data_IF_998429931510
#
_entry.id   IF_998429931510
#
_cell.length_a   1.000
_cell.length_b   1.000
_cell.length_c   1.000
_cell.angle_alpha   90.00
_cell.angle_beta   90.00
_cell.angle_gamma   90.00
#
_symmetry.space_group_name_H-M   'P 1'
#
loop_
_entity.id
_entity.type
_entity.pdbx_description
1 polymer ?
#
# COMPACT_ATOMS: atom_id res chain seq x y z
N UNK A 1 6.91 -6.41 -31.43
CA UNK A 1 5.57 -5.97 -30.46
C UNK A 1 5.73 -4.41 -30.07
N UNK A 2 5.08 -3.73 -30.16
CA UNK A 2 5.10 -2.24 -30.04
C UNK A 2 4.18 -2.30 -28.77
N UNK A 3 4.96 -1.66 -27.63
CA UNK A 3 4.91 -1.40 -26.43
C UNK A 3 4.26 0.14 -26.36
N UNK A 4 3.58 0.55 -26.76
CA UNK A 4 2.60 1.68 -26.60
C UNK A 4 2.84 2.16 -24.99
N UNK A 5 4.33 2.66 -24.56
CA UNK A 5 4.22 2.80 -23.18
C UNK A 5 4.13 4.87 -23.13
N UNK A 6 3.22 4.76 -22.90
CA UNK A 6 2.83 6.29 -22.38
C UNK A 6 3.50 6.61 -20.87
N UNK A 7 4.70 6.37 -21.38
CA UNK A 7 6.34 6.91 -20.38
C UNK A 7 7.01 5.54 -20.67
N UNK A 8 7.89 5.81 -21.02
CA UNK A 8 9.10 5.40 -21.67
C UNK A 8 10.01 3.96 -20.91
N UNK A 9 8.94 3.30 -19.97
CA UNK A 9 10.17 2.62 -18.72
C UNK A 9 9.68 0.83 -18.89
N UNK A 10 8.83 0.68 -19.74
CA UNK A 10 8.42 -0.63 -20.59
C UNK A 10 9.12 -1.13 -21.24
N UNK A 11 9.65 -0.17 -22.04
CA UNK A 11 11.02 -0.47 -22.96
C UNK A 11 12.28 -0.54 -22.48
N UNK A 12 12.76 0.29 -21.87
CA UNK A 12 14.41 0.54 -21.39
C UNK A 12 14.08 -1.24 -19.88
N UNK A 13 12.95 -1.71 -19.11
CA UNK A 13 13.04 -2.74 -18.31
C UNK A 13 13.12 -3.85 -19.30
N UNK A 14 12.75 -3.99 -20.41
CA UNK A 14 12.94 -5.35 -21.25
C UNK A 14 14.67 -5.65 -22.09
N UNK A 15 15.15 -3.81 -22.11
CA UNK A 15 16.19 -4.08 -22.99
C UNK A 15 17.87 -5.30 -22.05
N UNK A 16 17.60 -4.57 -20.82
CA UNK A 16 18.77 -5.36 -20.13
C UNK A 16 18.62 -6.58 -19.63
N UNK A 17 17.39 -7.78 -20.42
CA UNK A 17 17.42 -8.82 -19.82
C UNK A 17 18.48 -10.17 -20.77
N UNK A 18 18.95 -10.75 -20.23
CA UNK A 18 19.13 -11.88 -21.32
C UNK A 18 19.68 -13.18 -20.17
N UNK A 19 19.33 -14.07 -20.63
CA UNK A 19 19.67 -15.77 -20.05
C UNK A 19 21.03 -15.73 -19.64
N UNK A 20 20.87 -15.67 -18.29
CA UNK A 20 21.95 -15.31 -17.43
C UNK A 20 22.41 -14.36 -16.95
N UNK A 21 21.70 -13.09 -16.56
CA UNK A 21 21.62 -11.85 -16.08
C UNK A 21 21.14 -12.04 -15.18
N UNK A 22 21.99 -11.64 -14.07
CA UNK A 22 21.45 -11.97 -12.14
C UNK A 22 20.42 -10.82 -12.20
N UNK A 23 19.74 -10.34 -13.17
CA UNK A 23 18.63 -9.40 -13.20
C UNK A 23 17.37 -9.85 -14.01
N UNK A 24 17.43 -11.56 -14.32
CA UNK A 24 16.84 -12.21 -14.99
C UNK A 24 15.62 -12.68 -14.68
N UNK A 25 14.32 -12.04 -14.97
CA UNK A 25 13.05 -11.42 -13.87
C UNK A 25 11.88 -12.85 -14.99
N UNK A 26 12.56 -13.59 -15.88
CA UNK A 26 11.64 -14.68 -16.96
C UNK A 26 10.49 -13.86 -17.55
N UNK A 27 9.36 -14.59 -17.97
CA UNK A 27 8.50 -14.20 -18.58
C UNK A 27 7.95 -13.16 -17.59
N UNK A 28 7.47 -11.86 -18.11
CA UNK A 28 6.85 -11.06 -17.37
C UNK A 28 5.26 -11.78 -17.32
N UNK A 29 4.65 -11.29 -16.18
CA UNK A 29 3.43 -11.61 -15.49
C UNK A 29 2.67 -10.68 -14.89
N UNK A 30 3.31 -9.83 -15.01
CA UNK A 30 1.74 -8.58 -14.35
C UNK A 30 3.17 -7.99 -13.93
N UNK A 31 2.63 -6.47 -13.43
CA UNK A 31 3.10 -5.41 -13.40
C UNK A 31 3.27 -4.86 -11.59
N UNK A 32 3.90 -4.00 -11.14
CA UNK A 32 3.98 -3.38 -9.44
C UNK A 32 4.47 -2.08 -9.54
N UNK A 33 3.66 -1.63 -8.89
CA UNK A 33 4.43 -0.04 -8.38
C UNK A 33 5.57 -0.35 -7.78
N UNK A 34 6.71 0.12 -7.54
CA UNK A 34 7.79 0.78 -6.78
C UNK A 34 8.16 2.06 -6.32
N UNK A 35 8.02 1.86 -5.36
CA UNK A 35 8.53 3.47 -4.26
C UNK A 35 9.69 3.48 -3.47
N UNK A 36 11.02 4.46 -3.80
CA UNK A 36 12.09 4.63 -2.90
C UNK A 36 12.04 5.81 -2.44
N UNK A 37 12.08 6.24 -0.97
CA UNK A 37 11.85 7.21 -0.39
C UNK A 37 12.87 7.37 0.71
N UNK A 38 12.99 8.65 1.09
CA UNK A 38 13.70 9.14 2.03
C UNK A 38 12.85 10.37 2.79
N UNK A 39 11.72 10.22 3.46
CA UNK A 39 10.94 11.57 4.26
C UNK A 39 10.89 11.97 5.67
N UNK A 40 12.47 11.13 6.45
CA UNK A 40 12.31 10.95 7.42
C UNK A 40 13.99 11.83 7.96
N UNK A 41 14.98 11.76 6.91
CA UNK A 41 16.15 12.15 7.58
C UNK A 41 16.80 13.07 6.48
N UNK A 42 17.10 14.20 6.90
CA UNK A 42 18.02 14.97 5.99
C UNK A 42 18.81 14.53 5.75
N UNK A 43 19.54 14.20 4.71
CA UNK A 43 20.92 13.27 3.79
C UNK A 43 21.85 14.72 2.95
N UNK A 44 20.72 15.57 2.73
CA UNK A 44 21.26 16.99 1.26
C UNK A 44 20.89 16.21 0.58
N UNK A 45 20.47 14.90 0.01
CA UNK A 45 20.52 14.44 -1.44
C UNK A 45 19.24 13.65 -1.30
N UNK A 46 18.97 12.69 -0.77
CA UNK A 46 17.67 11.59 -1.33
C UNK A 46 16.45 11.65 -0.69
N UNK A 47 16.68 12.85 0.52
CA UNK A 47 15.32 13.72 1.65
C UNK A 47 14.54 14.31 1.06
N UNK A 48 13.39 13.94 1.31
CA UNK A 48 12.31 14.53 0.23
C UNK A 48 11.15 15.40 1.41
N UNK A 49 10.98 16.28 0.81
CA UNK A 49 9.43 16.38 1.84
C UNK A 49 8.09 15.54 2.15
N UNK A 50 7.93 15.35 3.30
CA UNK A 50 6.64 13.84 3.15
C UNK A 50 5.65 14.87 1.94
N UNK A 51 5.34 15.51 1.91
CA UNK A 51 4.49 16.18 0.95
C UNK A 51 4.61 16.39 -0.66
N UNK A 52 6.00 15.22 -0.71
CA UNK A 52 6.26 15.38 -1.70
C UNK A 52 6.20 13.73 -2.52
N UNK A 53 6.74 13.82 -3.40
CA UNK A 53 6.82 12.02 -4.36
C UNK A 53 7.91 11.75 -4.29
N UNK A 54 8.09 10.08 -3.53
CA UNK A 54 9.36 9.65 -3.48
C UNK A 54 10.52 10.13 -4.27
N UNK A 55 12.28 9.88 -4.15
CA UNK A 55 13.02 10.16 -5.30
C UNK A 55 12.83 9.44 -6.30
N UNK A 56 12.03 8.34 -6.00
CA UNK A 56 12.19 7.01 -7.02
C UNK A 56 10.88 6.24 -7.14
N UNK A 57 9.64 6.70 -8.00
CA UNK A 57 8.25 5.62 -8.09
C UNK A 57 7.98 6.15 -9.93
N UNK A 58 7.80 4.62 -9.61
CA UNK A 58 7.60 3.59 -10.52
C UNK A 58 6.51 2.85 -10.60
N UNK A 59 5.27 3.56 -11.71
CA UNK A 59 3.97 3.02 -11.78
C UNK A 59 4.36 2.11 -13.11
N UNK A 60 3.09 0.41 -12.68
CA UNK A 60 3.19 -0.58 -13.99
C UNK A 60 4.76 -0.85 -13.94
N UNK A 61 5.58 -0.92 -13.68
CA UNK A 61 6.50 -1.38 -13.17
C UNK A 61 7.25 -3.07 -13.64
N UNK A 62 7.46 -3.80 -14.53
CA UNK A 62 7.55 -5.05 -15.12
C UNK A 62 7.61 -6.13 -13.85
N UNK A 63 6.70 -7.28 -13.81
CA UNK A 63 7.32 -7.99 -12.72
C UNK A 63 7.29 -9.33 -13.27
N UNK A 64 8.72 -10.09 -13.56
CA UNK A 64 8.68 -11.34 -13.90
C UNK A 64 8.34 -12.70 -12.85
N UNK A 65 7.99 -13.87 -13.67
CA UNK A 65 7.56 -14.91 -12.89
C UNK A 65 8.93 -15.59 -11.91
N UNK A 66 9.96 -15.34 -11.81
CA UNK A 66 11.14 -14.99 -11.06
C UNK A 66 11.61 -14.42 -10.25
N UNK A 67 10.86 -13.31 -9.94
CA UNK A 67 11.21 -11.95 -9.23
C UNK A 67 10.77 -12.44 -7.79
N UNK A 68 11.28 -11.57 -7.02
CA UNK A 68 11.31 -11.28 -5.57
C UNK A 68 10.99 -10.14 -5.29
N UNK A 69 10.49 -9.32 -3.89
CA UNK A 69 10.70 -8.11 -3.97
C UNK A 69 11.94 -7.16 -3.34
N UNK A 70 12.85 -8.05 -3.54
CA UNK A 70 14.59 -7.59 -3.23
C UNK A 70 14.73 -7.58 -5.24
N UNK A 71 14.63 -8.10 -5.76
CA UNK A 71 15.38 -8.43 -7.31
C UNK A 71 14.24 -7.03 -7.95
N UNK A 72 13.13 -6.89 -7.60
CA UNK A 72 12.04 -5.75 -8.42
C UNK A 72 12.79 -4.48 -7.92
N UNK A 73 13.24 -4.44 -6.60
CA UNK A 73 13.74 -3.47 -6.17
C UNK A 73 15.20 -2.77 -6.85
N UNK A 74 15.90 -3.86 -6.75
CA UNK A 74 17.33 -3.71 -7.36
C UNK A 74 17.55 -3.69 -8.35
N UNK A 75 16.50 -3.93 -9.66
CA UNK A 75 16.43 -3.56 -10.34
C UNK A 75 15.45 -2.65 -10.99
N UNK A 76 14.82 -2.06 -10.21
CA UNK A 76 14.36 -0.84 -10.24
C UNK A 76 15.43 0.38 -9.64
N UNK A 77 16.43 -0.02 -9.03
CA UNK A 77 17.28 1.11 -8.70
C UNK A 77 18.34 1.22 -9.83
N UNK A 78 18.61 -0.07 -10.25
CA UNK A 78 19.52 -0.36 -11.62
C UNK A 78 19.11 0.64 -13.09
N UNK A 79 18.17 0.24 -13.38
CA UNK A 79 17.10 0.82 -14.56
C UNK A 79 16.86 2.23 -14.39
N UNK A 80 17.48 3.17 -12.60
CA UNK A 80 16.99 4.52 -13.03
C UNK A 80 18.77 4.99 -12.65
N UNK A 81 19.43 4.28 -12.46
CA UNK A 81 20.54 4.72 -12.16
C UNK A 81 21.42 5.23 -11.20
N UNK A 82 20.60 4.30 -10.34
CA UNK A 82 21.36 3.72 -8.85
C UNK A 82 22.04 2.63 -9.00
N UNK A 83 23.03 2.77 -7.69
CA UNK A 83 23.46 1.53 -7.54
C UNK A 83 23.11 1.00 -5.43
N UNK A 84 23.86 0.58 -4.86
CA UNK A 84 23.57 -0.27 -3.46
C UNK A 84 24.47 -0.84 -3.16
N UNK A 85 24.47 -1.13 -2.05
CA UNK A 85 25.32 -2.02 -1.44
C UNK A 85 24.41 -3.07 -0.52
N UNK A 86 24.95 -4.30 -0.05
CA UNK A 86 23.93 -5.15 0.68
C UNK A 86 24.76 -5.91 1.41
N UNK A 87 24.26 -6.58 2.37
CA UNK A 87 25.09 -7.86 2.86
C UNK A 87 24.12 -9.59 2.27
N UNK A 88 24.64 -10.59 1.86
CA UNK A 88 24.72 -11.87 1.53
C UNK A 88 24.41 -12.46 2.83
N UNK A 89 22.98 -12.81 2.90
CA UNK A 89 22.19 -13.22 4.23
C UNK A 89 23.16 -14.96 4.37
N UNK A 90 23.57 -15.30 5.16
CA UNK A 90 24.12 -16.75 5.37
C UNK A 90 23.13 -18.18 5.00
N UNK A 91 22.08 -17.83 4.43
CA UNK A 91 21.33 -18.18 4.06
C UNK A 91 21.45 -19.17 2.24
N UNK A 92 22.69 -20.48 2.63
CA UNK A 92 23.46 -21.00 1.27
C UNK A 92 21.59 -21.69 1.21
N UNK A 93 20.95 -21.53 1.05
CA UNK A 93 19.68 -22.44 0.49
C UNK A 93 18.57 -21.45 -0.73
N UNK A 94 19.35 -20.02 -0.16
CA UNK A 94 18.41 -18.85 -1.25
C UNK A 94 19.39 -18.56 -2.06
N UNK A 95 19.88 -19.70 -2.61
CA UNK A 95 21.06 -19.58 -3.71
C UNK A 95 20.27 -18.77 -5.14
N UNK A 96 20.99 -18.07 -5.36
CA UNK A 96 20.99 -17.49 -6.56
C UNK A 96 20.42 -15.90 -7.36
N UNK A 97 19.54 -15.26 -6.23
CA UNK A 97 19.38 -14.11 -6.09
C UNK A 97 20.37 -12.95 -5.81
N UNK A 98 21.08 -12.84 -6.68
CA UNK A 98 22.20 -11.71 -6.62
C UNK A 98 22.89 -11.75 -5.20
N UNK A 99 22.64 -12.33 -4.58
CA UNK A 99 23.24 -12.89 -2.77
C UNK A 99 23.30 -12.21 -2.20
N UNK A 100 22.37 -10.55 -2.46
CA UNK A 100 21.65 -9.50 -1.45
C UNK A 100 20.22 -9.57 -0.41
N UNK A 101 20.87 -9.95 0.43
CA UNK A 101 19.18 -10.50 1.16
C UNK A 101 19.16 -9.23 2.00
N UNK A 102 19.86 -8.49 2.17
CA UNK A 102 19.67 -7.13 3.22
C UNK A 102 20.37 -5.86 2.27
N UNK A 103 19.39 -4.83 2.01
CA UNK A 103 19.64 -3.56 1.67
C UNK A 103 20.27 -2.31 2.45
N UNK A 104 21.65 -2.47 2.58
CA UNK A 104 22.45 -1.51 3.09
C UNK A 104 22.67 -0.18 3.38
N UNK A 105 22.65 0.26 1.95
CA UNK A 105 22.50 1.70 1.11
C UNK A 105 22.52 1.30 0.13
N UNK A 106 21.97 2.60 -0.90
CA UNK A 106 21.81 3.64 -1.90
C UNK A 106 22.44 4.53 -2.16
N UNK A 107 22.60 4.50 -3.34
CA UNK A 107 23.79 5.51 -3.83
C UNK A 107 23.19 5.86 -5.41
N UNK A 108 23.94 7.27 -5.57
CA UNK A 108 24.00 8.08 -7.14
C UNK A 108 24.79 8.85 -7.44
N UNK A 109 25.37 8.10 -8.34
CA UNK A 109 26.24 9.23 -9.19
C UNK A 109 25.92 9.92 -9.91
N UNK A 110 26.23 11.41 -9.54
CA UNK A 110 25.71 12.83 -10.39
C UNK A 110 26.58 13.69 -11.21
N UNK A 111 27.13 14.17 -12.17
CA UNK A 111 28.25 15.28 -12.54
C UNK A 111 29.41 14.72 -11.32
N UNK A 112 30.21 13.44 -11.43
CA UNK A 112 31.04 12.98 -11.16
C UNK A 112 31.02 13.08 -9.20
N UNK A 113 30.20 13.08 -8.93
CA UNK A 113 29.80 13.23 -7.01
C UNK A 113 29.22 11.97 -7.01
N UNK A 114 29.41 11.26 -5.89
CA UNK A 114 28.52 10.28 -5.95
C UNK A 114 28.02 10.32 -4.17
N UNK A 115 26.68 10.44 -4.25
CA UNK A 115 25.96 10.44 -2.92
C UNK A 115 24.99 9.23 -2.27
N UNK A 116 25.19 8.91 -1.41
CA UNK A 116 24.76 7.65 -0.84
C UNK A 116 24.10 7.86 0.77
N UNK A 117 23.27 7.05 0.81
CA UNK A 117 22.23 6.98 2.31
C UNK A 117 22.50 5.26 2.35
N UNK A 118 23.16 5.16 3.44
CA UNK A 118 23.40 4.02 4.31
C UNK A 118 22.69 3.67 5.62
N UNK A 119 22.49 2.85 5.55
CA UNK A 119 22.04 2.04 7.36
C UNK A 119 23.13 3.15 8.29
N UNK A 120 22.55 3.33 9.53
CA UNK A 120 23.18 4.10 10.66
C UNK A 120 23.45 6.01 10.27
N UNK A 121 23.26 6.16 8.96
CA UNK A 121 23.62 7.89 8.69
C UNK A 121 22.54 8.45 9.64
N UNK A 122 21.83 8.12 9.41
CA UNK A 122 20.59 8.65 10.42
C UNK A 122 20.61 8.08 11.92
N UNK A 123 21.64 7.73 12.66
CA UNK A 123 21.55 7.41 13.92
C UNK A 123 21.70 5.77 14.23
N UNK A 124 21.53 4.90 15.09
CA UNK A 124 21.75 3.37 15.09
C UNK A 124 20.73 2.70 15.37
N UNK A 125 19.64 3.54 14.87
CA UNK A 125 17.92 2.37 14.77
C UNK A 125 17.99 2.84 12.92
N UNK A 126 18.29 3.81 12.12
CA UNK A 126 18.10 3.73 11.15
C UNK A 126 18.57 2.85 9.94
N UNK A 127 17.97 3.41 8.97
CA UNK A 127 18.14 2.38 7.71
C UNK A 127 17.07 1.73 6.89
N UNK A 128 17.33 1.00 6.00
CA UNK A 128 16.08 0.82 4.95
C UNK A 128 15.25 0.37 5.31
N UNK A 129 13.67 0.32 5.31
CA UNK A 129 12.39 -0.69 5.87
C UNK A 129 12.21 -0.41 4.38
N UNK A 130 11.21 -2.00 4.14
CA UNK A 130 10.13 -2.17 3.21
C UNK A 130 8.98 -2.61 3.66
N UNK A 131 7.90 -2.25 3.01
CA UNK A 131 6.35 -2.70 2.74
C UNK A 131 6.08 -3.15 1.46
N UNK A 132 5.05 -4.13 1.85
CA UNK A 132 4.20 -4.67 0.99
C UNK A 132 2.93 -4.20 0.86
N UNK A 133 2.17 -3.88 -0.31
CA UNK A 133 0.89 -2.72 -0.13
C UNK A 133 0.65 -2.36 1.36
N UNK A 134 1.54 -1.44 1.42
CA UNK A 134 1.79 -0.66 3.20
C UNK A 134 1.84 -1.29 4.21
N UNK A 135 2.05 -2.47 4.00
CA UNK A 135 2.51 -3.17 5.81
C UNK A 135 3.73 -3.84 5.45
N UNK A 136 4.12 -3.96 7.04
CA UNK A 136 5.64 -3.92 7.11
C UNK A 136 5.95 -5.58 6.95
N UNK A 137 6.63 -6.33 6.05
CA UNK A 137 7.19 -7.66 5.81
C UNK A 137 7.93 -7.80 6.73
N UNK A 138 7.25 -9.37 7.37
CA UNK A 138 8.23 -9.78 8.15
C UNK A 138 9.12 -10.63 8.28
N UNK A 139 9.34 -11.25 7.06
CA UNK A 139 10.73 -11.68 6.79
C UNK A 139 11.53 -10.54 5.58
N UNK A 140 12.46 -11.13 5.34
CA UNK A 140 13.22 -10.39 4.26
C UNK A 140 12.66 -10.27 2.66
N UNK A 141 13.02 -9.57 2.17
CA UNK A 141 12.75 -9.17 0.71
C UNK A 141 12.97 -10.36 -0.62
N UNK A 142 13.95 -11.12 0.29
CA UNK A 142 13.92 -11.91 -0.69
C UNK A 142 12.92 -13.63 -0.59
N UNK A 143 11.90 -13.42 0.82
CA UNK A 143 10.98 -14.09 0.99
C UNK A 143 9.34 -13.82 -0.18
N UNK A 144 9.37 -12.73 -0.17
CA UNK A 144 7.98 -12.33 -1.35
C UNK A 144 8.29 -12.69 -2.61
N UNK A 145 7.65 -14.05 -3.11
CA UNK A 145 8.28 -14.15 -4.46
C UNK A 145 6.49 -14.41 -4.84
N UNK A 146 7.14 -13.81 -6.71
CA UNK A 146 5.87 -14.68 -7.35
C UNK A 146 5.99 -15.66 -7.38
N UNK A 147 6.98 -17.19 -7.84
CA UNK A 147 6.73 -18.29 -7.50
C UNK A 147 5.95 -18.68 -5.90
N UNK A 148 5.71 -18.32 -5.14
CA UNK A 148 5.23 -18.69 -3.70
C UNK A 148 4.02 -17.90 -3.70
N UNK A 149 3.82 -16.77 -4.45
CA UNK A 149 2.17 -15.99 -4.82
C UNK A 149 2.09 -15.21 -3.70
N UNK A 150 2.97 -14.79 -3.06
CA UNK A 150 3.14 -13.57 -2.06
C UNK A 150 3.41 -12.22 -3.29
N UNK A 151 4.07 -12.25 -4.06
CA UNK A 151 4.25 -10.81 -4.49
C UNK A 151 3.30 -11.61 -6.11
N UNK A 152 2.46 -10.63 -6.43
CA UNK A 152 1.81 -10.52 -7.77
C UNK A 152 1.35 -9.40 -8.58
N UNK A 153 0.74 -9.78 -9.48
CA UNK A 153 0.39 -7.69 -10.30
C UNK A 153 -0.26 -7.11 -9.57
N UNK A 154 -0.49 -6.12 -9.84
CA UNK A 154 -1.08 -4.89 -8.99
C UNK A 154 -0.20 -4.92 -7.59
N UNK A 155 0.73 -5.31 -6.98
CA UNK A 155 1.37 -5.11 -6.08
C UNK A 155 2.09 -3.80 -5.76
N UNK A 156 1.88 -3.24 -4.58
CA UNK A 156 2.85 -2.08 -4.50
C UNK A 156 3.82 -2.30 -3.23
N UNK A 157 5.01 -2.11 -4.07
CA UNK A 157 6.30 -2.44 -2.90
C UNK A 157 6.99 -1.09 -3.14
N UNK A 158 7.42 -0.57 -1.74
CA UNK A 158 7.80 0.77 -0.76
C UNK A 158 9.17 0.38 -0.01
N UNK A 159 9.72 1.03 -0.47
CA UNK A 159 11.49 1.15 0.13
C UNK A 159 11.68 2.77 1.10
N UNK A 160 11.52 2.71 2.17
CA UNK A 160 11.69 3.59 2.81
C UNK A 160 12.96 3.69 3.87
N UNK A 161 13.80 5.09 3.87
CA UNK A 161 14.57 5.52 4.88
C UNK A 161 13.93 5.45 6.46
N UNK A 162 14.32 4.77 7.32
CA UNK A 162 13.55 5.15 9.03
C UNK A 162 14.80 5.87 9.52
N UNK A 163 14.78 6.95 9.94
CA UNK A 163 15.80 7.36 11.05
C UNK A 163 15.58 7.15 12.02
N UNK A 164 14.55 6.69 12.60
CA UNK A 164 14.16 6.37 14.26
C UNK A 164 13.55 5.15 14.40
N UNK A 165 13.50 4.48 15.14
CA UNK A 165 12.38 3.37 16.29
C UNK A 165 12.22 2.05 15.04
N UNK A 166 13.60 1.68 14.37
CA UNK A 166 13.02 0.82 13.45
C UNK A 166 11.61 0.68 12.70
N UNK A 167 11.68 1.77 12.02
CA UNK A 167 10.15 2.30 11.02
C UNK A 167 8.97 2.77 11.95
N UNK A 168 9.41 3.35 13.24
CA UNK A 168 8.28 3.81 14.16
C UNK A 168 7.56 5.41 13.58
N UNK A 169 9.00 5.70 13.00
CA UNK A 169 8.76 7.33 12.25
C UNK A 169 8.11 6.51 10.70
N UNK A 170 7.83 5.68 10.35
CA UNK A 170 7.30 5.19 9.33
C UNK A 170 5.72 4.56 9.61
N UNK A 171 5.53 4.92 10.21
CA UNK A 171 4.34 4.34 11.12
C UNK A 171 3.79 2.91 11.49
N UNK A 172 5.19 2.14 11.61
CA UNK A 172 5.12 1.04 12.44
C UNK A 172 5.33 1.03 14.04
N UNK A 173 4.66 0.69 14.49
CA UNK A 173 4.54 0.56 16.44
C UNK A 173 4.45 -0.79 17.09
N UNK A 174 5.18 -0.73 18.58
CA UNK A 174 5.07 -2.30 19.02
C UNK A 174 3.73 -2.51 20.01
N UNK A 175 2.96 -1.34 19.59
CA UNK A 175 1.60 -1.52 20.17
C UNK A 175 0.76 -1.91 19.28
N UNK A 176 0.41 -3.66 19.38
CA UNK A 176 -0.82 -4.15 18.47
C UNK A 176 -1.76 -4.17 18.06
N UNK A 177 -2.49 -3.07 19.42
CA UNK A 177 -3.67 -2.92 19.95
C UNK A 177 -4.48 -2.48 18.95
N UNK A 178 -4.61 -1.26 18.13
CA UNK A 178 -4.78 -0.48 17.20
C UNK A 178 -4.75 -0.70 15.52
N UNK A 179 -6.15 -1.79 15.72
CA UNK A 179 -5.97 -2.51 14.13
C UNK A 179 -6.93 -1.28 13.14
N UNK A 180 -6.92 0.46 13.06
CA UNK A 180 -7.79 0.88 12.83
C UNK A 180 -7.19 1.47 11.69
N UNK A 181 -7.79 2.18 10.69
CA UNK A 181 -7.42 2.70 9.16
C UNK A 181 -6.96 4.85 10.22
N UNK A 182 -5.62 4.84 9.19
CA UNK A 182 -5.23 6.08 9.87
C UNK A 182 -5.92 7.35 9.02
N UNK A 183 -6.09 6.62 7.49
CA UNK A 183 -6.39 6.98 6.26
C UNK A 183 -7.05 6.38 4.84
N UNK A 184 -8.07 6.57 4.45
CA UNK A 184 -8.60 6.04 3.35
C UNK A 184 -8.68 7.00 2.40
N UNK A 185 -7.77 6.77 1.64
CA UNK A 185 -8.11 7.54 -0.52
C UNK A 185 -8.84 6.66 -1.25
N UNK A 186 -9.84 7.59 -1.57
CA UNK A 186 -10.71 6.94 -2.57
C UNK A 186 -10.62 7.88 -4.00
N UNK A 187 -10.25 7.31 -4.91
CA UNK A 187 -10.16 7.69 -6.37
C UNK A 187 -11.69 7.12 -7.06
N UNK A 188 -12.31 7.98 -8.07
CA UNK A 188 -12.95 7.33 -9.13
C UNK A 188 -14.85 7.57 -8.22
N UNK A 189 -14.78 7.94 -6.61
CA UNK A 189 -15.86 8.23 -6.06
C UNK A 189 -15.43 8.98 -4.85
N UNK A 190 -16.63 9.63 -4.45
CA UNK A 190 -16.63 10.49 -2.95
C UNK A 190 -17.20 9.69 -1.63
N UNK A 191 -16.77 9.52 -0.44
CA UNK A 191 -17.26 9.81 0.84
C UNK A 191 -18.35 10.92 0.81
N UNK A 192 -19.64 10.26 1.09
CA UNK A 192 -20.98 11.26 1.33
C UNK A 192 -20.29 11.94 3.10
N UNK A 193 -19.91 10.61 3.53
CA UNK A 193 -19.31 11.80 4.99
C UNK A 193 -17.95 11.59 5.05
N UNK A 194 -17.99 12.34 6.25
CA UNK A 194 -16.41 11.93 6.36
C UNK A 194 -15.88 11.20 7.09
N UNK A 195 -14.62 10.64 6.32
CA UNK A 195 -13.85 9.40 6.79
C UNK A 195 -13.44 9.78 8.73
N UNK A 196 -13.64 8.84 9.55
CA UNK A 196 -13.37 8.42 10.60
C UNK A 196 -12.31 7.36 11.15
N UNK A 197 -11.63 6.93 11.79
CA UNK A 197 -11.07 5.92 11.98
C UNK A 197 -11.72 4.55 13.17
N UNK A 198 -12.64 5.18 13.74
CA UNK A 198 -13.37 4.36 15.10
C UNK A 198 -12.32 4.10 16.25
N UNK A 199 -13.01 2.80 16.39
CA UNK A 199 -11.89 2.12 17.34
C UNK A 199 -11.57 0.57 16.83
N UNK A 200 -10.68 0.26 17.46
CA UNK A 200 -10.02 -1.37 17.11
C UNK A 200 -11.35 -1.97 17.39
N UNK A 201 -11.58 -3.29 16.08
CA UNK A 201 -12.46 -4.09 16.57
C UNK A 201 -13.99 -3.82 16.07
N UNK A 202 -13.67 -2.68 15.37
CA UNK A 202 -15.27 -2.27 15.50
C UNK A 202 -15.91 -2.34 13.54
N UNK A 203 -16.62 -2.00 13.38
CA UNK A 203 -17.57 -2.62 12.25
C UNK A 203 -18.01 -1.02 11.99
N UNK A 204 -17.58 -0.48 10.87
CA UNK A 204 -18.46 1.33 10.24
C UNK A 204 -18.64 1.05 9.13
N UNK A 205 -19.47 2.14 8.37
CA UNK A 205 -20.01 1.88 7.41
C UNK A 205 -20.35 3.12 6.69
N UNK A 206 -20.00 3.28 5.87
CA UNK A 206 -19.89 4.59 4.61
C UNK A 206 -20.48 4.27 3.73
N UNK A 207 -21.10 5.44 2.75
CA UNK A 207 -21.57 5.85 1.22
C UNK A 207 -20.37 6.57 0.34
N UNK A 208 -20.59 5.29 -0.55
CA UNK A 208 -19.47 5.96 -1.36
C UNK A 208 -20.21 6.14 -2.20
N UNK A 209 -20.26 7.27 -2.79
CA UNK A 209 -20.83 8.19 -3.77
C UNK A 209 -20.30 7.99 -5.38
N UNK A 210 -20.82 7.65 -6.43
CA UNK A 210 -20.40 7.43 -7.50
C UNK A 210 -21.33 8.28 -8.56
N UNK A 211 -20.50 8.87 -9.94
CA UNK A 211 -21.30 9.53 -10.34
C UNK A 211 -21.98 9.11 -11.65
N UNK A 212 -22.05 7.84 -12.07
CA UNK A 212 -22.65 7.05 -12.99
C UNK A 212 -23.06 5.44 -12.32
N UNK A 213 -23.32 4.81 -13.37
CA UNK A 213 -24.11 3.11 -12.54
C UNK A 213 -23.28 2.59 -12.78
N UNK A 214 -22.02 2.42 -13.20
CA UNK A 214 -20.95 1.90 -13.42
C UNK A 214 -19.39 2.13 -13.04
N UNK A 215 -18.75 2.60 -12.39
CA UNK A 215 -17.65 2.97 -12.16
C UNK A 215 -16.37 2.46 -12.02
N UNK A 216 -15.20 2.67 -11.84
CA UNK A 216 -13.90 2.27 -11.59
C UNK A 216 -13.38 2.86 -10.31
N UNK A 217 -13.20 2.57 -9.14
CA UNK A 217 -12.99 3.34 -8.12
C UNK A 217 -11.42 2.52 -7.20
N UNK A 218 -10.76 2.95 -6.79
CA UNK A 218 -9.49 3.05 -6.16
C UNK A 218 -9.23 3.24 -4.86
N UNK A 219 -8.87 2.35 -3.98
CA UNK A 219 -9.07 2.67 -2.07
C UNK A 219 -7.22 2.50 -2.43
N UNK A 220 -6.73 3.20 -1.34
CA UNK A 220 -5.30 3.87 -0.66
C UNK A 220 -5.60 3.93 0.63
N UNK A 221 -5.99 2.17 1.47
CA UNK A 221 -6.21 2.39 3.32
C UNK A 221 -4.86 2.73 3.44
N UNK A 222 -4.80 3.25 4.56
CA UNK A 222 -3.47 3.71 5.22
C UNK A 222 -3.89 3.26 6.71
N UNK A 223 -3.07 1.86 7.34
CA UNK A 223 -3.15 1.06 8.42
C UNK A 223 -2.90 2.53 9.48
N UNK A 224 -3.45 2.53 10.78
CA UNK A 224 -2.66 3.37 11.95
C UNK A 224 -1.42 2.86 12.05
N UNK A 225 -1.26 1.36 12.05
CA UNK A 225 -0.11 0.39 12.13
C UNK A 225 0.50 -0.05 11.28
N UNK A 226 1.30 -0.01 11.02
CA UNK A 226 1.60 -0.55 9.74
C UNK A 226 1.84 -2.15 9.56
N UNK A 227 2.09 -3.02 11.33
CA UNK A 227 2.35 -3.93 11.28
C UNK A 227 0.76 -4.55 10.89
N UNK A 228 -0.18 -3.54 10.65
CA UNK A 228 -1.31 -4.48 9.62
C UNK A 228 -1.52 -4.44 8.61
N UNK A 229 -1.64 -5.60 7.88
CA UNK A 229 -2.20 -5.95 6.68
C UNK A 229 -3.59 -4.83 6.46
N UNK A 230 -3.97 -4.40 5.58
CA UNK A 230 -5.02 -3.85 5.02
C UNK A 230 -5.56 -4.68 3.73
N UNK A 231 -6.83 -5.22 3.53
CA UNK A 231 -7.41 -5.91 2.43
C UNK A 231 -8.56 -5.36 1.99
N UNK A 232 -9.15 -5.42 0.82
CA UNK A 232 -10.11 -4.83 -0.05
C UNK A 232 -10.59 -6.14 -0.59
N UNK A 233 -12.25 -5.98 -0.53
CA UNK A 233 -12.99 -7.09 -0.77
C UNK A 233 -14.18 -6.33 -1.64
N UNK A 234 -15.18 -6.99 -2.63
CA UNK A 234 -15.65 -6.65 -3.29
C UNK A 234 -17.23 -7.34 -2.63
N UNK A 235 -18.65 -6.77 -2.29
CA UNK A 235 -19.74 -7.59 -1.91
C UNK A 235 -19.38 -8.85 -1.03
N UNK A 236 -18.15 -9.63 -1.04
CA UNK A 236 -17.94 -10.47 0.03
C UNK A 236 -16.71 -10.18 1.28
N UNK A 237 -17.20 -10.23 2.42
CA UNK A 237 -16.66 -9.88 3.91
C UNK A 237 -15.56 -10.90 4.08
N UNK A 238 -14.52 -11.23 3.79
CA UNK A 238 -13.34 -12.81 3.75
C UNK A 238 -12.75 -12.22 5.25
N UNK A 239 -13.93 -12.93 6.69
CA UNK A 239 -13.26 -12.95 7.40
C UNK A 239 -11.85 -13.73 7.99
N UNK A 240 -11.80 -15.28 7.37
CA UNK A 240 -11.40 -15.76 7.62
C UNK A 240 -9.48 -15.77 6.71
N UNK A 241 -8.81 -16.54 7.07
CA UNK A 241 -7.63 -16.19 6.75
C UNK A 241 -7.33 -17.44 5.96
N UNK A 242 -8.28 -17.44 4.83
CA UNK A 242 -8.48 -18.90 3.78
C UNK A 242 -7.41 -18.79 2.65
N UNK A 243 -6.18 -19.20 2.93
CA UNK A 243 -5.06 -19.37 2.00
C UNK A 243 -5.60 -19.15 0.67
N UNK A 244 -5.42 -18.35 0.09
CA UNK A 244 -5.68 -18.04 -1.58
C UNK A 244 -6.79 -17.52 -1.68
N UNK A 245 -7.48 -16.69 -0.71
CA UNK A 245 -8.55 -15.51 -0.45
C UNK A 245 -7.97 -14.40 -1.52
N UNK A 246 -8.65 -14.19 -2.58
CA UNK A 246 -8.51 -13.03 -3.57
C UNK A 246 -8.70 -11.77 -2.93
N UNK A 247 -7.96 -10.74 -3.03
CA UNK A 247 -8.17 -9.54 -2.58
C UNK A 247 -7.54 -8.26 -3.04
N UNK A 248 -8.25 -7.49 -3.69
CA UNK A 248 -7.84 -6.37 -4.09
C UNK A 248 -7.16 -5.44 -3.54
N UNK A 249 -5.94 -4.93 -4.64
CA UNK A 249 -4.62 -4.61 -3.65
C UNK A 249 -4.60 -2.89 -4.07
N UNK A 250 -4.38 -2.11 -2.72
CA UNK A 250 -4.58 -0.62 -3.18
C UNK A 250 -3.66 0.28 -4.12
N UNK A 251 -3.28 -0.57 -5.26
CA UNK A 251 -3.19 -0.14 -7.06
C UNK A 251 -3.95 -0.20 -7.79
N UNK A 252 -4.89 -1.11 -7.36
CA UNK A 252 -5.95 -1.78 -8.88
C UNK A 252 -7.52 -0.69 -8.74
N UNK A 253 -7.70 -0.64 -10.17
CA UNK A 253 -8.84 -0.34 -10.12
C UNK A 253 -9.99 -1.12 -9.47
N UNK A 254 -10.93 -1.20 -8.80
CA UNK A 254 -12.53 -2.05 -8.28
C UNK A 254 -13.38 -1.63 -9.51
N UNK A 255 -13.92 -2.36 -10.46
CA UNK A 255 -14.86 -1.73 -10.94
C UNK A 255 -16.34 -1.98 -10.24
N UNK A 256 -17.28 -1.04 -9.82
CA UNK A 256 -18.50 -1.45 -9.18
C UNK A 256 -19.67 -0.78 -9.67
N UNK A 257 -20.69 -1.55 -8.97
CA UNK A 257 -22.14 -0.69 -9.67
C UNK A 257 -22.41 -0.26 -8.34
N UNK A 258 -23.95 0.85 -8.72
CA UNK A 258 -24.76 0.87 -7.55
C UNK A 258 -25.41 0.14 -6.89
N UNK A 259 -25.60 -0.50 -5.99
CA UNK A 259 -25.49 -1.37 -4.65
C UNK A 259 -24.58 -2.09 -4.43
N UNK A 260 -23.19 -2.22 -5.08
CA UNK A 260 -22.47 -3.12 -4.49
C UNK A 260 -21.48 -2.75 -2.83
N UNK A 261 -21.17 -3.43 -2.41
CA UNK A 261 -20.18 -3.08 -0.90
C UNK A 261 -18.11 -2.89 -0.96
N UNK A 262 -17.78 -2.33 -0.67
CA UNK A 262 -16.85 -2.58 -0.80
C UNK A 262 -16.24 -2.86 0.80
N UNK A 263 -15.80 -4.14 1.32
CA UNK A 263 -15.49 -4.09 2.65
C UNK A 263 -13.81 -3.78 2.59
N UNK A 264 -13.35 -3.27 4.13
CA UNK A 264 -11.50 -2.73 3.71
C UNK A 264 -11.38 -3.47 5.53
N UNK A 265 -10.48 -4.60 5.17
CA UNK A 265 -10.32 -5.12 6.64
C UNK A 265 -9.34 -4.61 7.01
N UNK A 266 -8.77 -4.27 8.63
CA UNK A 266 -7.32 -4.07 8.96
C UNK A 266 -7.53 -4.85 9.81
N UNK A 267 -6.62 -5.60 10.04
CA UNK A 267 -6.47 -6.70 11.59
C UNK A 267 -5.67 -7.87 11.14
N UNK A 268 -4.72 -8.14 10.13
CA UNK A 268 -3.95 -9.16 9.91
C UNK A 268 -2.59 -9.10 10.54
N UNK A 269 -2.27 -9.24 11.24
CA UNK A 269 -0.79 -8.57 12.35
C UNK A 269 0.29 -9.30 11.38
N UNK A 270 0.82 -8.24 10.93
CA UNK A 270 2.33 -8.41 10.26
C UNK A 270 3.68 -8.37 12.11
N UNK A 271 4.81 -8.18 11.84
CA UNK A 271 5.42 -8.55 12.81
C UNK A 271 5.84 -7.35 12.92
N UNK A 272 5.78 -6.26 13.74
CA UNK A 272 6.65 -5.25 14.38
C UNK A 272 8.17 -5.46 14.14
N UNK A 273 8.76 -5.24 12.76
CA UNK A 273 10.21 -5.10 12.57
C UNK A 273 10.95 -6.84 12.97
N UNK A 274 12.18 -6.86 13.07
CA UNK A 274 12.86 -8.07 13.04
C UNK A 274 12.75 -8.80 14.07
N UNK A 275 12.14 -8.87 15.19
CA UNK A 275 11.66 -9.55 16.42
C UNK A 275 10.66 -10.91 16.16
N UNK A 276 10.37 -11.05 14.76
CA UNK A 276 9.35 -12.32 14.65
C UNK A 276 9.28 -13.08 15.05
N UNK A 277 7.59 -13.88 15.90
CA UNK A 277 8.08 -15.12 16.83
C UNK A 277 7.11 -15.56 15.96
N UNK A 278 7.07 -16.83 15.90
CA UNK A 278 6.34 -18.07 15.13
C UNK A 278 4.86 -17.93 15.71
N UNK A 279 3.79 -17.80 15.27
CA UNK A 279 2.23 -18.05 15.47
C UNK A 279 1.58 -16.86 16.12
N UNK A 280 2.14 -16.11 15.14
CA UNK A 280 1.17 -14.35 14.64
C UNK A 280 0.05 -15.00 14.25
N UNK A 281 -0.90 -15.61 14.89
CA UNK A 281 -1.79 -15.37 14.10
C UNK A 281 -2.87 -14.68 13.79
N UNK A 282 -3.61 -14.05 12.43
CA UNK A 282 -4.54 -12.68 12.59
C UNK A 282 -5.29 -12.77 13.25
N UNK A 283 -5.74 -11.49 13.39
CA UNK A 283 -6.94 -11.09 14.48
C UNK A 283 -8.17 -11.54 13.75
N UNK A 284 -8.75 -12.03 13.83
CA UNK A 284 -10.03 -11.70 13.73
C UNK A 284 -10.90 -10.82 14.16
N UNK A 285 -10.75 -10.03 14.92
CA UNK A 285 -11.19 -9.00 15.35
C UNK A 285 -10.13 -8.45 14.94
N UNK A 286 -10.28 -7.80 13.52
CA UNK A 286 -9.50 -6.63 12.64
C UNK A 286 -10.93 -5.58 13.05
N UNK A 287 -10.42 -4.73 12.35
CA UNK A 287 -11.34 -3.53 12.37
C UNK A 287 -11.94 -3.47 10.59
N UNK A 288 -13.12 -3.11 10.72
CA UNK A 288 -13.96 -3.14 9.35
C UNK A 288 -14.97 -1.87 8.67
N UNK A 289 -14.65 -1.33 7.62
CA UNK A 289 -15.18 -0.28 7.02
C UNK A 289 -15.79 -0.64 5.58
N UNK A 290 -17.16 -0.92 5.68
CA UNK A 290 -18.47 -1.04 4.35
C UNK A 290 -18.52 -0.24 3.78
N UNK A 291 -17.99 -0.05 2.75
CA UNK A 291 -18.30 1.08 1.53
C UNK A 291 -20.27 1.19 0.73
N UNK A 292 -20.73 1.36 0.76
CA UNK A 292 -22.00 0.89 0.40
C UNK A 292 -22.11 1.93 -1.20
N UNK A 293 -22.19 1.36 -2.51
CA UNK A 293 -21.59 1.99 -3.40
C UNK A 293 -23.00 2.55 -3.72
N UNK A 294 -23.24 3.96 -4.28
CA UNK A 294 -24.55 4.43 -4.44
C UNK A 294 -23.92 5.08 -5.65
N UNK A 295 -25.18 5.40 -6.81
CA UNK A 295 -24.70 6.58 -8.06
C UNK A 295 -25.28 7.23 -7.59
N UNK A 296 -25.30 8.45 -7.59
CA UNK A 296 -26.02 10.07 -7.32
C UNK A 296 -26.31 10.44 -8.39
N UNK A 297 -26.03 10.49 -9.13
CA UNK A 297 -26.67 10.89 -10.64
C UNK A 297 -27.70 10.73 -11.18
N UNK A 298 -28.29 9.02 -10.74
CA UNK A 298 -29.67 8.88 -11.33
C UNK A 298 -30.67 8.34 -10.53
N UNK A 299 -30.81 8.64 -9.05
CA UNK A 299 -31.33 7.94 -8.00
C UNK A 299 -31.83 9.28 -6.80
N UNK A 300 -32.03 10.64 -7.13
CA UNK A 300 -32.41 11.45 -5.79
C UNK A 300 -33.28 10.56 -4.89
N UNK A 301 -34.47 9.35 -5.15
CA UNK A 301 -34.98 8.59 -4.46
C UNK A 301 -33.52 8.06 -3.57
N UNK A 302 -32.76 7.39 -3.98
CA UNK A 302 -31.31 6.95 -2.67
C UNK A 302 -30.92 7.35 -2.14
N UNK A 303 -30.45 8.77 -2.52
CA UNK A 303 -30.01 10.06 -1.89
C UNK A 303 -31.24 10.18 -0.66
N UNK A 304 -32.37 10.56 -0.82
CA UNK A 304 -33.07 10.54 -0.10
C UNK A 304 -33.10 9.92 1.18
N UNK A 305 -33.70 8.44 0.63
CA UNK A 305 -33.60 7.19 1.85
C UNK A 305 -32.42 7.07 2.59
N UNK A 306 -31.02 7.38 1.80
CA UNK A 306 -30.01 7.10 2.70
C UNK A 306 -29.77 8.70 3.62
N UNK A 307 -29.94 10.04 3.18
CA UNK A 307 -30.27 10.95 4.33
C UNK A 307 -31.05 10.29 5.42
N UNK A 308 -32.59 10.17 5.31
CA UNK A 308 -33.28 9.96 5.70
C UNK A 308 -33.38 8.31 6.49
N UNK A 309 -31.63 7.60 6.36
CA UNK A 309 -31.17 6.09 7.47
C UNK A 309 -30.23 6.19 8.32
N UNK A 310 -29.70 7.69 8.03
CA UNK A 310 -28.68 8.77 8.48
C UNK A 310 -28.84 8.96 10.18
N UNK A 311 -28.29 8.15 10.95
CA UNK A 311 -28.72 8.12 12.97
C UNK A 311 -28.96 9.71 13.01
N UNK A 312 -30.07 8.91 14.04
CA UNK A 312 -30.57 9.73 14.89
C UNK A 312 -29.79 11.35 15.58
N UNK A 313 -30.15 12.28 16.00
CA UNK A 313 -28.98 13.05 16.68
C UNK A 313 -28.48 12.59 18.01
N UNK A 314 -29.38 11.66 18.50
CA UNK A 314 -28.87 10.70 19.67
C UNK A 314 -27.77 10.10 19.92
N UNK A 315 -27.34 9.88 18.19
CA UNK A 315 -26.12 8.78 18.27
C UNK A 315 -24.86 9.70 17.61
N UNK A 316 -25.10 10.77 17.55
CA UNK A 316 -23.90 11.38 17.08
C UNK A 316 -23.83 12.64 17.90
N UNK A 317 -22.40 12.53 18.45
CA UNK A 317 -21.63 13.44 19.83
C UNK A 317 -22.53 15.37 19.15
N UNK A 318 -22.98 15.56 19.88
CA UNK A 318 -22.99 17.16 19.45
C UNK A 318 -22.80 18.52 18.99
N UNK A 319 -21.17 18.40 18.98
CA UNK A 319 -20.13 18.89 18.39
C UNK A 319 -20.30 18.52 16.61
N UNK A 320 -20.53 17.87 16.59
CA UNK A 320 -20.82 17.04 14.83
C UNK A 320 -21.78 16.96 14.62
N UNK A 321 -23.37 17.38 15.04
CA UNK A 321 -24.05 17.31 15.19
C UNK A 321 -24.74 18.45 14.00
N UNK A 322 -24.61 19.39 14.23
CA UNK A 322 -24.84 20.68 13.86
C UNK A 322 -23.95 20.75 12.22
N UNK A 323 -22.59 20.12 12.09
CA UNK A 323 -22.08 19.79 11.02
C UNK A 323 -22.78 18.80 10.19
N UNK A 324 -23.29 18.05 10.88
CA UNK A 324 -24.53 16.96 9.72
C UNK A 324 -25.48 17.51 9.62
N UNK A 325 -26.28 18.14 10.00
CA UNK A 325 -27.32 18.77 9.84
C UNK A 325 -27.00 19.86 8.74
N UNK A 326 -25.85 20.45 8.30
CA UNK A 326 -25.84 21.47 7.38
C UNK A 326 -25.56 20.39 6.36
N UNK A 327 -24.90 19.50 6.40
CA UNK A 327 -24.32 18.69 5.21
C UNK A 327 -25.79 18.09 4.70
N UNK A 328 -26.76 17.49 5.48
CA UNK A 328 -27.84 17.35 5.13
C UNK A 328 -28.90 18.10 4.42
N UNK A 329 -29.02 19.24 4.71
CA UNK A 329 -29.57 20.39 4.03
C UNK A 329 -29.34 20.77 2.77
N UNK A 330 -27.87 20.95 3.15
CA UNK A 330 -26.78 21.09 1.47
C UNK A 330 -27.06 19.99 0.38
N UNK A 331 -27.41 19.19 1.56
CA UNK A 331 -28.08 17.49 -0.34
C UNK A 331 -28.83 17.80 -0.64
N UNK A 332 -30.02 18.48 0.30
CA UNK A 332 -31.48 18.18 -0.52
C UNK A 332 -31.53 19.42 -1.00
N UNK A 333 -30.86 20.65 -0.78
CA UNK A 333 -30.73 21.48 -1.69
C UNK A 333 -30.48 21.44 -2.83
N UNK A 334 -29.38 20.61 -3.71
CA UNK A 334 -28.91 20.35 -4.28
C UNK A 334 -29.80 19.33 -5.54
N UNK A 335 -30.76 18.27 -4.57
CA UNK A 335 -31.50 17.70 -5.30
C UNK A 335 -33.10 17.66 -4.75
#
# INVERSE_FOLDING_TARGET
MRIAASGGYIGAAIKGWSQGDPFDAGDQVGTVTVSVANFTYDDGYFYRDPDKKPFLYLENYPLGEKDSVMTVILRALKDNGYSWNGSTGNDKNKGEDYGITYLSSVSKTENGKTYALGEFDGGGQSGWMGTLNDWFTNYGFTEFTVKNRSLGDGDYISIQYTQDGLGADLGGTWDNSDTTLKALEIEGGTLVSKFVPGEAGGTYEYTLAIDSDAAEVRLTPTASNKNFLTKIFLNNKVTDNTEGASFYKRTQYIPVTSGDVIYVGCGERAWPSMNNQEGNTQSNDGTWYALRVVNVKGDAGAVNDMIDALPSASAVKYSSYQQFVDAVAAARTVY
#
